data_IF_763749658253
#
_entry.id   IF_763749658253
#
_cell.length_a   1.000
_cell.length_b   1.000
_cell.length_c   1.000
_cell.angle_alpha   90.00
_cell.angle_beta   90.00
_cell.angle_gamma   90.00
#
_symmetry.space_group_name_H-M   'P 1'
#
loop_
_entity.id
_entity.type
_entity.pdbx_description
1 polymer ?
#
# COMPACT_ATOMS: atom_id res chain seq x y z
N UNK A 1 5.32 20.90 1.80
CA UNK A 1 5.52 19.38 2.01
C UNK A 1 4.80 18.35 2.85
N UNK A 2 3.34 18.38 2.94
CA UNK A 2 2.67 17.24 3.61
C UNK A 2 2.67 15.98 3.07
N UNK A 3 2.90 15.04 3.50
CA UNK A 3 3.00 13.83 3.10
C UNK A 3 4.27 13.56 2.43
N UNK A 4 5.55 13.74 2.49
CA UNK A 4 6.81 13.06 1.53
C UNK A 4 7.58 12.87 2.81
N UNK A 5 7.53 11.16 2.72
CA UNK A 5 8.88 10.96 3.99
C UNK A 5 9.93 9.88 3.06
N UNK A 6 11.18 10.22 3.13
CA UNK A 6 11.95 9.42 2.78
C UNK A 6 12.40 8.84 3.40
N UNK A 7 12.49 7.38 3.54
CA UNK A 7 12.50 6.18 3.72
C UNK A 7 13.72 4.79 3.39
N UNK A 8 14.59 4.24 4.36
CA UNK A 8 15.28 3.54 3.94
C UNK A 8 14.60 2.20 3.13
N UNK A 9 15.18 1.71 2.34
CA UNK A 9 14.45 0.50 1.27
C UNK A 9 13.50 -0.29 2.15
N UNK A 10 14.00 -0.53 3.26
CA UNK A 10 12.83 -1.94 4.14
C UNK A 10 12.29 -1.08 5.06
N UNK A 11 12.04 -0.10 4.91
CA UNK A 11 11.30 1.71 6.40
C UNK A 11 9.93 1.47 5.87
N UNK A 12 9.08 0.86 5.09
CA UNK A 12 7.98 1.16 4.36
C UNK A 12 6.66 1.21 5.27
N UNK A 13 7.07 -0.57 6.16
CA UNK A 13 6.54 -0.56 7.23
C UNK A 13 6.31 0.02 8.51
N UNK A 14 7.38 1.07 9.05
CA UNK A 14 7.69 1.77 10.06
C UNK A 14 7.07 2.81 10.03
N UNK A 15 7.65 3.63 8.65
CA UNK A 15 6.26 4.71 8.19
C UNK A 15 5.03 4.97 8.32
N UNK A 16 4.70 3.66 7.69
CA UNK A 16 3.04 3.54 7.72
C UNK A 16 2.71 3.55 9.32
N UNK A 17 3.03 2.74 10.24
CA UNK A 17 2.89 2.26 11.36
C UNK A 17 2.87 4.07 12.39
N UNK A 18 3.91 4.47 11.99
CA UNK A 18 4.48 5.87 12.17
C UNK A 18 3.22 6.63 12.28
N UNK A 19 2.66 6.82 11.15
CA UNK A 19 1.80 7.95 10.46
C UNK A 19 0.61 7.47 11.24
N UNK A 20 -0.03 6.14 11.00
CA UNK A 20 -0.91 5.14 11.55
C UNK A 20 -1.49 5.99 13.18
N UNK A 21 -0.17 5.86 13.85
CA UNK A 21 -0.26 6.31 14.76
C UNK A 21 -0.68 7.46 15.21
N UNK A 22 0.13 8.65 14.62
CA UNK A 22 0.12 10.16 14.27
C UNK A 22 -0.86 10.62 14.33
N UNK A 23 -1.76 9.80 13.25
CA UNK A 23 -3.32 10.29 12.87
C UNK A 23 -4.62 9.83 13.56
N UNK A 24 -3.96 9.11 14.66
CA UNK A 24 -5.03 8.51 15.03
C UNK A 24 -5.97 7.23 13.94
N UNK A 25 -4.92 6.83 13.15
CA UNK A 25 -5.75 6.25 12.36
C UNK A 25 -5.33 4.74 12.20
N UNK A 26 -6.47 3.61 12.37
CA UNK A 26 -5.54 2.15 12.51
C UNK A 26 -6.00 1.68 11.40
N UNK A 27 -5.16 0.44 11.75
CA UNK A 27 -4.41 -0.51 10.25
C UNK A 27 -5.64 -0.98 8.97
N UNK A 28 -6.75 -0.82 9.73
CA UNK A 28 -8.27 -1.29 9.17
C UNK A 28 -8.28 -0.19 8.47
N UNK A 29 -7.94 1.17 8.61
CA UNK A 29 -8.71 1.83 7.97
C UNK A 29 -7.37 2.49 6.83
N UNK A 30 -6.24 1.68 6.57
CA UNK A 30 -5.47 2.29 5.86
C UNK A 30 -5.05 1.38 4.43
N UNK A 31 -4.93 1.80 3.27
CA UNK A 31 -4.97 1.59 1.78
C UNK A 31 -3.22 1.59 1.25
N UNK A 32 -2.34 0.94 1.16
CA UNK A 32 -1.11 1.05 0.35
C UNK A 32 -1.22 0.44 -0.99
N UNK A 33 -0.91 1.19 -1.96
CA UNK A 33 -0.23 0.68 -2.84
C UNK A 33 1.08 1.22 -3.76
N UNK A 34 1.62 0.09 -4.17
CA UNK A 34 3.45 -0.55 -4.50
C UNK A 34 3.41 -1.09 -5.74
N UNK A 35 4.71 -1.37 -6.12
CA UNK A 35 4.73 -2.43 -7.23
C UNK A 35 5.92 -3.17 -7.01
N UNK A 36 6.95 -3.07 -6.09
CA UNK A 36 8.13 -3.64 -5.28
C UNK A 36 8.37 -4.51 -4.57
N UNK A 37 9.50 -5.58 -4.24
CA UNK A 37 9.76 -5.92 -3.27
C UNK A 37 9.92 -5.12 -2.03
N UNK A 38 10.23 -3.97 -2.01
CA UNK A 38 10.55 -2.85 -1.19
C UNK A 38 9.20 -2.23 -0.23
N UNK A 39 7.95 -2.77 -1.01
CA UNK A 39 6.57 -2.14 -0.60
C UNK A 39 6.31 -3.26 0.38
N UNK A 40 6.52 -4.26 0.27
CA UNK A 40 6.11 -5.77 1.37
C UNK A 40 5.84 -5.04 2.66
N UNK A 41 6.77 -4.04 3.28
CA UNK A 41 6.65 -3.41 4.71
C UNK A 41 5.56 -2.75 4.78
N UNK A 42 5.36 -1.78 4.07
CA UNK A 42 3.90 -1.09 3.46
C UNK A 42 2.57 -2.30 3.44
N UNK A 43 2.72 -3.04 2.55
CA UNK A 43 1.64 -4.08 2.13
C UNK A 43 0.85 -5.19 3.53
N UNK A 44 2.14 -5.15 4.55
CA UNK A 44 1.82 -5.88 5.84
C UNK A 44 1.11 -5.06 6.68
N UNK A 45 1.74 -3.81 6.60
CA UNK A 45 0.46 -2.68 7.59
C UNK A 45 -0.72 -1.87 7.31
N UNK A 46 -1.01 -2.20 6.16
CA UNK A 46 -2.05 -1.94 5.43
C UNK A 46 -3.47 -3.21 5.47
N UNK A 47 -4.35 -2.64 5.67
CA UNK A 47 -6.07 -3.30 5.91
C UNK A 47 -6.07 -3.71 4.22
N UNK A 48 -5.87 -2.77 3.39
CA UNK A 48 -6.18 -3.37 1.31
C UNK A 48 -4.63 -3.37 0.94
N UNK A 49 -3.82 -3.97 0.74
CA UNK A 49 -2.75 -3.72 0.00
C UNK A 49 -2.63 -3.97 -1.90
N UNK A 50 -2.68 -3.02 -2.60
CA UNK A 50 -2.88 -2.94 -3.76
C UNK A 50 -1.05 -3.06 -4.40
N UNK A 51 -0.87 -4.03 -4.97
CA UNK A 51 0.25 -4.56 -6.20
C UNK A 51 0.02 -4.14 -7.55
N UNK A 52 0.17 -2.70 -7.50
CA UNK A 52 -0.04 -2.46 -9.07
C UNK A 52 1.15 -2.30 -10.00
N UNK A 53 0.86 -3.09 -11.03
CA UNK A 53 1.96 -3.47 -12.73
C UNK A 53 3.07 -4.13 -12.00
N UNK A 54 3.05 -5.38 -11.19
CA UNK A 54 4.59 -5.65 -10.68
C UNK A 54 5.53 -5.80 -11.56
N UNK A 55 6.72 -5.93 -11.66
CA UNK A 55 7.51 -6.10 -12.41
C UNK A 55 8.04 -7.79 -12.06
N UNK A 56 8.01 -7.82 -11.01
CA UNK A 56 8.36 -9.35 -9.99
C UNK A 56 7.08 -10.03 -9.57
N UNK A 57 7.11 -11.44 -9.12
CA UNK A 57 6.08 -12.17 -8.39
C UNK A 57 6.23 -12.30 -6.87
N UNK A 58 7.45 -10.98 -6.57
CA UNK A 58 7.85 -11.23 -4.73
C UNK A 58 6.62 -10.30 -4.02
N UNK A 59 6.24 -9.10 -4.53
CA UNK A 59 5.28 -8.76 -3.96
C UNK A 59 3.66 -9.32 -4.19
N UNK A 60 3.66 -9.77 -5.49
CA UNK A 60 2.54 -10.65 -5.61
C UNK A 60 1.91 -11.20 -4.67
N UNK A 61 3.12 -11.63 -3.77
CA UNK A 61 2.39 -12.90 -3.12
C UNK A 61 2.19 -12.46 -1.89
N UNK A 62 2.55 -10.91 -1.38
CA UNK A 62 1.74 -10.45 0.07
C UNK A 62 1.01 -9.50 -0.14
N UNK A 63 0.82 -9.42 -1.67
CA UNK A 63 -0.52 -7.92 -1.90
C UNK A 63 -1.88 -8.64 -1.54
N UNK A 64 -2.80 -8.15 -0.66
CA UNK A 64 -4.30 -8.76 -0.96
C UNK A 64 -4.87 -8.54 -2.72
N UNK A 65 -4.58 -7.79 -3.26
CA UNK A 65 -5.09 -7.52 -4.50
C UNK A 65 -3.42 -7.16 -5.17
N UNK A 66 -3.43 -7.77 -7.16
CA UNK A 66 -2.86 -7.02 -7.85
C UNK A 66 -3.29 -6.79 -8.74
N UNK A 67 -3.13 -5.82 -9.43
CA UNK A 67 -3.62 -4.95 -10.85
C UNK A 67 -2.64 -5.28 -11.75
N UNK A 68 -2.78 -5.63 -12.73
CA UNK A 68 -1.74 -5.89 -13.52
C UNK A 68 -2.46 -5.33 -15.18
N UNK A 69 -2.07 -3.83 -15.09
CA UNK A 69 -2.32 -2.29 -15.69
C UNK A 69 -1.65 -1.26 -16.27
N UNK A 70 -1.54 -0.81 -17.26
CA UNK A 70 -0.75 0.50 -17.24
C UNK A 70 -1.43 1.42 -17.25
N UNK A 71 -2.90 2.01 -16.53
CA UNK A 71 -3.63 2.95 -16.29
C UNK A 71 -3.66 2.39 -14.76
N UNK A 72 -3.00 3.70 -14.03
CA UNK A 72 -3.54 3.71 -12.00
C UNK A 72 -4.84 4.18 -11.84
N UNK A 73 -5.85 4.50 -12.81
CA UNK A 73 -6.80 4.94 -12.88
C UNK A 73 -7.56 3.08 -11.66
N UNK A 74 -7.61 2.40 -13.03
CA UNK A 74 -7.68 1.01 -12.09
C UNK A 74 -7.90 0.75 -10.72
N UNK A 75 -6.48 1.43 -10.07
CA UNK A 75 -6.69 1.24 -8.77
C UNK A 75 -8.11 1.75 -7.40
N UNK A 76 -8.25 3.10 -8.50
CA UNK A 76 -9.77 3.61 -7.82
C UNK A 76 -10.44 3.08 -7.45
N UNK A 77 -11.15 2.08 -8.30
CA UNK A 77 -12.23 1.38 -8.36
C UNK A 77 -12.00 0.02 -7.01
N UNK A 78 -10.92 -0.43 -7.01
CA UNK A 78 -10.56 -0.99 -5.62
C UNK A 78 -10.53 0.07 -4.24
N UNK A 79 -9.80 0.73 -4.39
CA UNK A 79 -10.27 1.85 -3.28
C UNK A 79 -11.55 2.32 -3.27
N UNK A 80 -12.57 2.62 -4.12
CA UNK A 80 -13.96 2.90 -3.88
C UNK A 80 -14.76 1.83 -3.18
N UNK A 81 -14.25 0.35 -3.54
CA UNK A 81 -15.29 -0.57 -2.97
C UNK A 81 -14.78 -0.91 -1.42
N UNK A 82 -13.52 -0.55 -1.14
CA UNK A 82 -13.04 -1.10 0.15
C UNK A 82 -13.81 -0.01 1.00
N UNK A 83 -13.92 1.29 0.35
CA UNK A 83 -14.56 1.90 1.72
C UNK A 83 -16.20 2.23 1.53
N UNK A 84 -16.80 1.69 0.60
CA UNK A 84 -18.21 1.63 0.80
C UNK A 84 -18.74 0.26 1.66
N UNK A 85 -17.72 -0.64 2.12
CA UNK A 85 -17.59 -1.36 3.21
C UNK A 85 -17.65 -0.35 4.63
#
# INVERSE_FOLDING_TARGET
>A
DYGRYQVQMNGKGSIVKMLQRRLGIPKERTISIGDSAGDIGMFQESELSICFNPWDEKPVAVAKMTIRSRNLIDVLDAIKNQIKE
#
